data_IF_393567665465
#
_entry.id   IF_393567665465
#
_cell.length_a   1.000
_cell.length_b   1.000
_cell.length_c   1.000
_cell.angle_alpha   90.00
_cell.angle_beta   90.00
_cell.angle_gamma   90.00
#
_symmetry.space_group_name_H-M   'P 1'
#
loop_
_entity.id
_entity.type
_entity.pdbx_description
1 polymer ?
#
# COMPACT_ATOMS: atom_id res chain seq x y z
N UNK A 1 10.73 10.27 18.32
CA UNK A 1 11.36 9.17 17.14
C UNK A 1 12.34 9.62 16.29
N UNK A 2 13.34 8.55 16.07
CA UNK A 2 14.41 9.12 15.24
C UNK A 2 13.72 8.53 13.83
N UNK A 3 14.04 10.20 12.76
CA UNK A 3 13.51 9.72 11.44
C UNK A 3 14.53 8.84 10.60
N UNK A 4 14.03 7.83 9.87
CA UNK A 4 15.22 7.00 9.21
C UNK A 4 15.56 7.76 7.55
N UNK A 5 14.72 7.77 7.16
CA UNK A 5 14.47 8.77 6.18
C UNK A 5 13.58 10.28 5.98
N UNK A 6 14.62 11.29 5.77
CA UNK A 6 13.35 12.67 5.28
C UNK A 6 13.90 12.86 3.88
N UNK A 7 12.54 13.58 3.29
CA UNK A 7 12.82 13.95 2.26
C UNK A 7 12.54 15.40 2.06
N UNK A 8 12.91 16.48 1.21
CA UNK A 8 12.53 17.41 1.47
C UNK A 8 12.02 18.26 0.09
N UNK A 9 10.54 18.57 -0.71
CA UNK A 9 10.61 19.37 -1.96
C UNK A 9 10.91 18.43 -3.06
N UNK A 10 11.31 17.04 -3.07
CA UNK A 10 11.58 16.31 -4.03
C UNK A 10 10.97 16.08 -5.01
N UNK A 11 11.83 16.65 -6.41
CA UNK A 11 11.11 16.56 -7.78
C UNK A 11 12.11 15.94 -8.54
N UNK A 12 11.11 15.03 -9.60
CA UNK A 12 12.02 14.55 -10.40
C UNK A 12 10.84 14.67 -11.57
N UNK A 13 12.29 15.12 -12.97
CA UNK A 13 11.64 15.41 -14.31
C UNK A 13 12.34 14.55 -14.83
N UNK A 14 11.58 13.62 -16.03
CA UNK A 14 12.63 12.94 -17.37
C UNK A 14 11.96 13.85 -19.12
N UNK A 15 13.16 13.88 -19.50
CA UNK A 15 13.13 14.15 -20.74
C UNK A 15 13.77 15.44 -20.95
N UNK A 16 13.25 16.07 -22.17
CA UNK A 16 14.31 17.41 -23.12
C UNK A 16 13.33 18.74 -22.54
N UNK A 17 14.37 19.58 -22.69
CA UNK A 17 14.03 20.92 -22.16
C UNK A 17 12.68 21.15 -23.39
N UNK A 18 11.47 21.40 -22.81
CA UNK A 18 9.79 21.48 -23.83
C UNK A 18 9.09 20.43 -23.55
N UNK A 19 9.59 19.42 -23.06
CA UNK A 19 9.05 18.23 -23.21
C UNK A 19 9.32 17.35 -22.06
N UNK A 20 8.99 17.94 -20.92
CA UNK A 20 9.46 17.35 -19.66
C UNK A 20 8.09 16.29 -18.69
N UNK A 21 8.35 15.40 -18.28
CA UNK A 21 7.42 14.67 -17.65
C UNK A 21 8.15 14.85 -16.20
N UNK A 22 6.97 15.69 -15.43
CA UNK A 22 7.53 15.62 -14.00
C UNK A 22 7.11 14.43 -13.37
N UNK A 23 7.69 13.08 -12.94
CA UNK A 23 7.26 12.12 -12.35
C UNK A 23 7.02 12.23 -10.34
N UNK A 24 7.87 13.62 -9.97
CA UNK A 24 8.00 13.60 -8.62
C UNK A 24 7.06 14.74 -8.34
N UNK A 25 6.63 15.65 -8.30
CA UNK A 25 5.84 17.01 -7.59
C UNK A 25 6.14 17.70 -6.45
N UNK A 26 7.37 18.02 -5.79
CA UNK A 26 7.20 18.85 -4.16
C UNK A 26 6.60 17.62 -3.20
N UNK A 27 7.41 16.24 -3.52
CA UNK A 27 7.44 15.65 -2.67
C UNK A 27 8.15 15.57 -1.12
N UNK A 28 7.08 16.02 -0.41
CA UNK A 28 7.89 15.87 1.17
C UNK A 28 7.22 14.54 2.07
N UNK A 29 8.19 13.80 2.83
CA UNK A 29 8.04 12.32 3.11
C UNK A 29 8.83 12.07 4.46
N UNK A 30 8.50 11.85 5.66
CA UNK A 30 9.23 11.71 7.26
C UNK A 30 9.34 10.11 7.49
N UNK A 31 10.21 9.05 7.12
CA UNK A 31 9.97 7.64 7.28
C UNK A 31 10.87 7.50 8.73
N UNK A 32 9.85 6.79 9.74
CA UNK A 32 10.73 6.60 11.02
C UNK A 32 11.50 5.32 10.73
N UNK A 33 12.37 5.45 11.55
CA UNK A 33 13.04 4.17 12.04
C UNK A 33 12.33 2.83 12.68
N UNK A 34 12.67 1.80 12.31
CA UNK A 34 12.11 0.67 12.26
C UNK A 34 10.96 0.79 12.57
N UNK A 35 10.00 1.14 11.09
CA UNK A 35 9.04 1.05 10.92
C UNK A 35 8.82 0.23 9.60
N UNK A 36 7.87 -0.32 9.05
CA UNK A 36 6.92 -0.88 8.03
C UNK A 36 6.50 -0.05 7.11
N UNK A 37 7.22 0.76 6.17
CA UNK A 37 6.37 2.34 5.47
C UNK A 37 5.87 1.39 3.68
N UNK A 38 4.68 1.65 3.90
CA UNK A 38 4.55 1.33 2.06
C UNK A 38 4.20 2.73 1.59
N UNK A 39 4.89 2.69 0.31
CA UNK A 39 4.37 3.83 -0.87
C UNK A 39 3.39 3.02 -1.61
N UNK A 40 1.85 3.81 -2.05
CA UNK A 40 1.12 2.35 -2.26
C UNK A 40 0.07 3.44 -3.46
N UNK A 41 0.05 3.74 -4.36
CA UNK A 41 -0.53 4.31 -5.50
C UNK A 41 -0.99 3.65 -6.72
N UNK A 42 -1.70 4.31 -7.72
CA UNK A 42 -1.58 3.52 -9.31
C UNK A 42 -0.68 3.30 -10.09
N UNK A 43 -0.17 3.14 -10.87
CA UNK A 43 0.48 2.49 -11.61
C UNK A 43 1.00 4.17 -12.23
N UNK A 44 2.37 4.15 -12.36
CA UNK A 44 3.07 5.44 -12.62
C UNK A 44 2.96 7.01 -12.21
N UNK A 45 2.19 6.47 -10.67
CA UNK A 45 1.96 7.50 -10.02
C UNK A 45 3.78 8.13 -9.27
N UNK A 46 4.47 7.62 -9.90
CA UNK A 46 6.18 7.74 -9.17
C UNK A 46 6.53 7.22 -7.75
N UNK A 47 5.81 5.99 -7.48
CA UNK A 47 6.32 4.95 -6.58
C UNK A 47 7.49 4.78 -6.87
N UNK A 48 7.62 3.99 -7.81
CA UNK A 48 9.67 3.05 -8.01
C UNK A 48 10.01 4.51 -8.81
N UNK A 49 10.06 5.32 -8.64
CA UNK A 49 10.77 7.15 -9.57
C UNK A 49 11.27 7.32 -7.77
N UNK A 50 10.71 7.51 -6.86
CA UNK A 50 10.83 7.43 -5.48
C UNK A 50 11.59 6.90 -4.49
N UNK A 51 11.13 5.58 -4.93
CA UNK A 51 12.07 4.23 -4.70
C UNK A 51 13.64 3.99 -5.05
N UNK A 52 13.73 4.78 -6.70
CA UNK A 52 15.33 4.78 -7.06
C UNK A 52 15.90 5.54 -6.14
N UNK A 53 15.47 6.93 -6.15
CA UNK A 53 16.21 7.85 -6.07
C UNK A 53 16.72 7.92 -4.86
N UNK A 54 16.08 7.19 -3.43
CA UNK A 54 16.01 6.54 -2.24
C UNK A 54 17.91 5.84 -2.35
N UNK A 55 17.29 4.71 -3.90
CA UNK A 55 18.35 3.74 -3.63
C UNK A 55 19.73 4.47 -4.25
N UNK A 56 19.50 5.41 -4.85
CA UNK A 56 20.84 6.42 -5.56
C UNK A 56 20.94 5.91 -7.26
N UNK A 57 19.81 5.04 -7.50
CA UNK A 57 19.68 4.88 -9.04
C UNK A 57 19.59 5.86 -9.75
N UNK A 58 18.58 7.03 -9.67
CA UNK A 58 18.03 8.23 -9.79
C UNK A 58 19.09 9.23 -9.11
N UNK A 59 18.50 10.70 -9.94
CA UNK A 59 19.46 11.75 -9.41
C UNK A 59 18.27 12.75 -9.10
N UNK A 60 17.69 13.51 -8.53
CA UNK A 60 16.60 14.05 -8.35
C UNK A 60 16.56 15.84 -9.27
N UNK A 61 15.98 16.14 -9.60
CA UNK A 61 16.26 17.39 -10.45
C UNK A 61 15.82 18.14 -8.78
N UNK A 62 15.67 18.27 -7.99
CA UNK A 62 14.99 19.23 -6.98
C UNK A 62 15.01 18.43 -5.13
N UNK A 63 15.32 19.63 -4.60
CA UNK A 63 15.03 18.71 -3.80
C UNK A 63 15.61 18.09 -2.86
N UNK A 64 15.78 17.49 -1.75
CA UNK A 64 16.73 16.60 -0.64
C UNK A 64 16.29 15.18 0.22
N UNK A 65 17.33 14.47 0.15
CA UNK A 65 16.94 13.00 0.78
C UNK A 65 17.76 13.09 1.82
N UNK A 66 17.29 12.57 3.07
CA UNK A 66 18.60 12.45 4.14
C UNK A 66 18.04 11.29 4.52
N UNK A 67 19.68 10.42 4.91
CA UNK A 67 18.58 9.01 5.68
C UNK A 67 19.84 9.00 7.22
N UNK A 68 18.95 9.10 8.02
CA UNK A 68 19.93 9.52 9.53
C UNK A 68 20.38 10.49 9.85
N UNK A 69 19.90 11.60 8.84
CA UNK A 69 19.95 12.72 8.96
C UNK A 69 21.34 13.63 7.71
N UNK A 70 22.00 12.17 7.84
CA UNK A 70 22.98 12.07 6.61
C UNK A 70 22.07 12.56 4.74
N UNK A 71 23.45 13.33 4.14
CA UNK A 71 22.47 14.23 2.78
C UNK A 71 23.13 12.72 2.07
N UNK A 72 22.30 12.58 0.72
CA UNK A 72 22.30 11.03 -0.10
C UNK A 72 22.71 11.43 -1.05
N UNK A 73 22.51 12.96 -1.68
CA UNK A 73 22.40 13.67 -3.13
C UNK A 73 23.74 12.87 -4.20
N UNK A 74 25.15 13.03 -2.99
CA UNK A 74 25.74 12.84 -3.61
C UNK A 74 26.93 11.30 -3.52
N UNK A 75 25.87 10.03 -2.67
CA UNK A 75 26.54 9.28 -2.94
C UNK A 75 25.87 8.21 -4.22
N UNK A 76 26.90 7.49 -4.32
CA UNK A 76 26.78 6.47 -5.34
C UNK A 76 26.08 5.45 -4.35
N UNK A 77 25.11 4.57 -5.40
CA UNK A 77 23.90 2.90 -4.63
C UNK A 77 24.38 2.28 -3.71
N UNK A 78 26.11 2.03 -3.96
CA UNK A 78 26.81 1.04 -3.07
C UNK A 78 27.45 1.91 -2.04
N UNK A 79 27.40 3.14 -2.03
CA UNK A 79 27.63 3.73 -0.69
C UNK A 79 26.92 3.66 0.98
N UNK A 80 25.31 3.88 0.00
CA UNK A 80 24.38 4.32 0.99
C UNK A 80 23.98 3.15 1.38
N UNK A 81 23.30 3.43 2.66
CA UNK A 81 22.93 2.24 3.78
C UNK A 81 21.69 1.56 3.30
N UNK A 82 21.44 1.37 2.33
CA UNK A 82 20.24 0.95 2.06
C UNK A 82 20.78 -0.36 1.06
N UNK A 83 19.45 -1.13 0.98
CA UNK A 83 19.64 -2.44 -0.01
C UNK A 83 18.10 -2.26 -0.67
N UNK A 84 18.33 -2.96 -1.88
CA UNK A 84 17.04 -2.98 -2.69
C UNK A 84 16.99 -4.58 -2.89
N UNK A 85 15.58 -5.01 -2.72
CA UNK A 85 15.17 -6.16 -3.32
C UNK A 85 13.78 -5.73 -4.92
N UNK A 86 14.44 -6.47 -6.04
CA UNK A 86 13.39 -5.96 -6.90
C UNK A 86 12.48 -7.10 -7.30
N UNK A 87 11.48 -6.36 -8.08
CA UNK A 87 10.47 -6.97 -8.29
C UNK A 87 10.80 -8.54 -9.17
N UNK A 88 12.11 -8.89 -9.50
CA UNK A 88 12.15 -10.04 -10.43
C UNK A 88 13.04 -10.75 -9.60
N UNK A 89 13.24 -10.05 -8.15
CA UNK A 89 14.32 -10.69 -7.27
C UNK A 89 16.01 -10.91 -7.88
N UNK A 90 16.70 -10.51 -9.00
CA UNK A 90 17.72 -10.35 -10.00
C UNK A 90 18.21 -10.84 -8.76
N UNK A 91 18.42 -12.41 -8.71
CA UNK A 91 19.43 -13.65 -8.51
C UNK A 91 20.23 -14.03 -9.52
N UNK A 92 21.32 -14.29 -9.28
CA UNK A 92 22.56 -14.23 -10.21
C UNK A 92 22.01 -15.78 -10.35
N UNK A 93 21.93 -15.88 -11.84
CA UNK A 93 21.34 -17.77 -12.07
C UNK A 93 22.71 -18.48 -12.22
N UNK A 94 23.79 -18.03 -12.40
CA UNK A 94 24.80 -18.67 -12.52
C UNK A 94 25.74 -19.01 -10.98
N UNK A 95 25.15 -18.44 -9.99
CA UNK A 95 25.49 -18.39 -8.78
C UNK A 95 24.90 -19.63 -8.11
N UNK A 96 25.69 -20.45 -6.81
CA UNK A 96 24.78 -21.04 -6.26
C UNK A 96 23.80 -19.72 -5.04
N UNK A 97 22.64 -20.67 -4.31
CA UNK A 97 21.72 -19.44 -3.45
C UNK A 97 23.16 -19.14 -2.51
N UNK A 98 24.51 -19.99 -1.91
CA UNK A 98 25.28 -19.39 -1.11
C UNK A 98 26.08 -18.31 -1.14
N UNK A 99 26.58 -18.64 -2.91
CA UNK A 99 26.74 -17.51 -3.43
C UNK A 99 26.37 -15.99 -3.63
N UNK A 100 25.48 -16.18 -3.81
CA UNK A 100 24.46 -15.17 -3.86
C UNK A 100 23.69 -13.99 -3.32
N UNK A 101 23.74 -14.80 -1.64
CA UNK A 101 24.01 -14.61 -0.46
C UNK A 101 25.04 -14.24 -0.18
N UNK A 102 26.31 -14.25 -0.44
CA UNK A 102 27.86 -14.27 0.56
C UNK A 102 28.12 -13.09 -0.92
N UNK A 103 27.66 -12.63 -1.87
CA UNK A 103 27.96 -11.90 -3.02
C UNK A 103 28.93 -10.52 -2.59
N UNK A 104 27.89 -9.80 -1.91
CA UNK A 104 27.93 -8.75 -1.55
C UNK A 104 28.91 -8.36 -0.29
N UNK A 105 28.81 -9.38 0.46
CA UNK A 105 29.89 -9.39 1.55
C UNK A 105 31.66 -9.56 1.35
N UNK A 106 31.81 -10.38 0.35
CA UNK A 106 32.92 -10.46 -0.42
C UNK A 106 33.59 -9.35 -1.75
N UNK A 107 32.12 -8.73 -1.84
CA UNK A 107 32.75 -7.73 -2.59
C UNK A 107 33.34 -6.34 -1.74
N UNK A 108 32.63 -7.09 -0.39
CA UNK A 108 33.00 -5.57 0.83
C UNK A 108 34.91 -5.77 1.86
N UNK A 109 35.25 -7.45 0.98
CA UNK A 109 36.43 -7.92 1.72
C UNK A 109 36.46 -8.93 2.51
N UNK A 110 35.30 -9.15 3.45
CA UNK A 110 35.19 -9.77 4.44
C UNK A 110 36.06 -11.87 4.43
N UNK A 111 36.10 -11.89 4.84
CA UNK A 111 36.96 -13.15 5.31
C UNK A 111 35.65 -14.46 5.11
N UNK A 112 36.69 -15.63 4.24
CA UNK A 112 35.69 -16.69 3.59
C UNK A 112 34.66 -17.15 5.10
N UNK A 113 35.58 -17.27 6.28
CA UNK A 113 34.79 -17.63 7.61
C UNK A 113 33.77 -16.77 8.18
N UNK A 114 33.47 -15.44 7.88
CA UNK A 114 32.36 -14.39 8.09
C UNK A 114 31.72 -14.51 7.18
N UNK A 115 31.87 -14.68 6.36
CA UNK A 115 30.59 -15.36 4.48
C UNK A 115 30.21 -16.24 5.18
N UNK A 116 30.98 -17.78 5.33
CA UNK A 116 30.12 -18.63 5.21
C UNK A 116 29.35 -18.67 6.73
N UNK A 117 29.66 -18.27 7.74
CA UNK A 117 28.94 -18.08 9.19
C UNK A 117 28.04 -16.83 8.79
N UNK A 118 27.73 -15.55 7.74
CA UNK A 118 27.07 -14.81 7.79
C UNK A 118 25.69 -15.39 6.98
N UNK A 119 26.12 -16.04 5.80
CA UNK A 119 25.34 -17.18 5.10
C UNK A 119 24.08 -17.95 5.50
N UNK A 120 24.93 -18.72 6.78
CA UNK A 120 24.52 -19.49 7.44
C UNK A 120 23.44 -19.15 8.05
N UNK A 121 23.57 -17.89 8.90
CA UNK A 121 22.71 -17.28 9.72
C UNK A 121 21.45 -16.76 8.89
N UNK A 122 21.68 -16.20 7.75
CA UNK A 122 20.82 -15.93 6.88
C UNK A 122 20.17 -16.63 6.56
N UNK A 123 20.63 -18.28 5.84
CA UNK A 123 19.38 -18.66 5.72
C UNK A 123 18.53 -19.63 6.63
N UNK A 124 19.21 -19.54 7.50
CA UNK A 124 18.06 -20.09 8.79
C UNK A 124 17.08 -18.46 9.37
N UNK A 125 17.52 -17.75 8.99
CA UNK A 125 16.55 -16.22 9.11
C UNK A 125 15.30 -16.33 8.16
N UNK A 126 15.43 -17.18 6.74
CA UNK A 126 14.37 -17.03 6.01
C UNK A 126 13.92 -18.42 5.96
N UNK A 127 14.37 -19.31 7.19
CA UNK A 127 13.57 -20.48 7.14
C UNK A 127 14.23 -21.83 5.54
N UNK A 128 15.28 -21.25 5.09
CA UNK A 128 16.09 -22.14 4.05
C UNK A 128 16.93 -22.85 4.49
N UNK A 129 17.31 -23.13 5.49
CA UNK A 129 18.84 -23.66 5.77
C UNK A 129 19.45 -24.42 4.78
N UNK A 130 18.50 -25.83 4.05
CA UNK A 130 19.27 -26.73 3.01
C UNK A 130 19.57 -26.44 1.74
N UNK A 131 18.98 -24.87 1.63
CA UNK A 131 19.42 -24.62 0.00
C UNK A 131 20.44 -24.18 -0.45
N UNK A 132 21.55 -24.14 0.39
CA UNK A 132 22.60 -23.15 0.08
C UNK A 132 23.74 -23.50 -1.00
N UNK A 133 23.52 -25.22 -1.65
CA UNK A 133 24.21 -25.88 -2.74
C UNK A 133 23.30 -25.36 -3.93
N UNK A 134 21.99 -25.13 -4.15
CA UNK A 134 20.83 -25.33 -5.27
C UNK A 134 21.66 -23.61 -5.90
N UNK A 135 20.93 -23.40 -7.44
CA UNK A 135 21.11 -22.93 -8.02
C UNK A 135 19.55 -21.59 -7.95
N UNK A 136 19.41 -20.76 -8.40
CA UNK A 136 18.27 -20.14 -8.15
C UNK A 136 17.15 -20.75 -9.25
N UNK A 137 17.70 -21.50 -10.11
CA UNK A 137 16.21 -22.11 -11.27
C UNK A 137 16.15 -23.46 -10.84
N UNK A 138 16.85 -23.86 -9.72
CA UNK A 138 16.33 -24.90 -9.04
C UNK A 138 15.06 -24.62 -7.46
N UNK A 139 14.71 -23.66 -7.48
CA UNK A 139 13.83 -23.00 -6.35
C UNK A 139 12.76 -22.45 -6.49
N UNK A 140 11.30 -22.80 -5.89
CA UNK A 140 10.04 -21.93 -5.96
C UNK A 140 10.11 -20.55 -6.21
N UNK A 141 9.50 -19.58 -6.82
CA UNK A 141 9.39 -18.15 -6.49
C UNK A 141 9.19 -17.99 -5.37
N UNK A 142 8.64 -18.23 -4.14
CA UNK A 142 8.67 -17.88 -2.90
C UNK A 142 9.65 -18.06 -2.35
N UNK A 143 10.94 -19.54 -2.40
CA UNK A 143 12.49 -18.92 -1.73
C UNK A 143 13.05 -18.65 -3.06
N UNK A 144 13.02 -17.95 -3.97
CA UNK A 144 13.98 -17.23 -4.99
C UNK A 144 13.97 -15.95 -4.42
N UNK A 145 12.66 -14.98 -3.63
CA UNK A 145 12.35 -14.38 -3.03
C UNK A 145 12.66 -14.46 -1.36
N UNK A 146 12.45 -15.10 -0.71
CA UNK A 146 13.31 -15.63 0.47
C UNK A 146 14.86 -15.24 0.55
N UNK A 147 15.41 -15.62 -0.64
CA UNK A 147 16.86 -15.93 -1.12
C UNK A 147 17.47 -14.36 -1.63
N UNK A 148 16.67 -13.52 -2.19
CA UNK A 148 16.89 -12.45 -2.30
C UNK A 148 16.96 -11.20 -0.90
N UNK A 149 15.83 -11.63 -0.48
CA UNK A 149 15.89 -10.71 1.22
C UNK A 149 17.39 -11.60 1.82
N UNK A 150 17.41 -12.80 1.89
CA UNK A 150 18.68 -13.28 3.03
C UNK A 150 19.54 -12.32 1.80
N UNK A 151 19.82 -12.17 0.69
CA UNK A 151 21.01 -11.53 0.29
C UNK A 151 20.98 -9.97 0.45
N UNK A 152 20.34 -9.18 0.58
CA UNK A 152 19.69 -7.99 0.69
C UNK A 152 20.58 -7.58 2.78
N UNK A 153 19.19 -8.55 2.99
CA UNK A 153 19.91 -8.24 4.75
C UNK A 153 21.34 -8.93 5.30
N UNK A 154 22.13 -9.56 4.57
CA UNK A 154 23.45 -10.11 4.94
C UNK A 154 24.08 -8.67 4.94
N UNK A 155 23.82 -7.10 4.19
CA UNK A 155 24.79 -6.62 4.14
C UNK A 155 24.56 -5.79 5.55
N UNK A 156 23.42 -6.06 5.96
CA UNK A 156 23.03 -5.40 7.67
C UNK A 156 23.04 -3.83 7.15
N UNK A 157 21.97 -3.71 6.16
CA UNK A 157 21.29 -2.12 5.73
C UNK A 157 20.43 -1.78 7.18
N UNK A 158 20.96 -0.22 6.81
CA UNK A 158 19.98 0.45 7.66
C UNK A 158 18.61 0.77 7.54
N UNK A 159 18.26 0.45 5.98
CA UNK A 159 16.96 0.56 5.50
C UNK A 159 16.85 -0.22 4.05
N UNK A 160 15.77 -1.47 4.34
CA UNK A 160 15.70 -2.16 2.93
C UNK A 160 14.58 -1.33 1.79
N UNK A 161 14.60 -1.70 0.78
CA UNK A 161 13.47 -1.47 -0.09
C UNK A 161 13.51 -2.40 -1.21
N UNK A 162 12.24 -2.59 -1.01
CA UNK A 162 11.04 -3.78 -1.72
C UNK A 162 10.53 -3.49 -3.09
N UNK A 163 10.38 -3.18 -4.37
CA UNK A 163 9.91 -2.89 -5.31
C UNK A 163 8.87 -4.10 -5.66
N UNK A 164 8.07 -3.84 -5.38
CA UNK A 164 6.48 -4.69 -5.93
C UNK A 164 7.06 -6.53 -5.79
N UNK A 165 7.97 -6.70 -4.99
CA UNK A 165 8.59 -7.96 -4.73
C UNK A 165 7.31 -9.09 -4.39
N UNK A 166 6.30 -9.01 -3.92
CA UNK A 166 5.20 -9.89 -4.18
C UNK A 166 4.14 -9.75 -5.40
N UNK A 167 4.43 -9.35 -6.26
CA UNK A 167 3.30 -9.16 -7.61
C UNK A 167 3.77 -10.29 -8.52
N UNK A 168 5.01 -11.24 -8.62
CA UNK A 168 5.08 -12.44 -9.57
C UNK A 168 4.33 -13.95 -8.47
N UNK A 169 3.73 -13.50 -7.29
CA UNK A 169 3.39 -14.83 -5.96
C UNK A 169 1.67 -15.19 -6.72
N UNK A 170 1.72 -16.32 -6.12
CA UNK A 170 0.51 -16.71 -6.36
C UNK A 170 -0.21 -16.27 -5.30
N UNK A 171 -1.46 -16.49 -5.57
CA UNK A 171 -2.35 -15.34 -3.87
C UNK A 171 -2.01 -16.53 -2.37
N UNK A 172 -1.76 -17.55 -2.92
CA UNK A 172 -1.45 -18.58 -1.11
C UNK A 172 -0.25 -18.00 -0.56
N UNK A 173 0.72 -18.26 -1.51
CA UNK A 173 2.00 -17.94 -1.30
C UNK A 173 2.37 -16.33 -1.29
N UNK A 174 1.55 -15.44 -1.93
CA UNK A 174 1.79 -13.60 -1.26
C UNK A 174 1.44 -13.58 0.40
N UNK A 175 0.29 -14.45 0.78
CA UNK A 175 -0.14 -14.13 2.41
C UNK A 175 0.87 -14.84 2.96
N UNK A 176 1.30 -15.86 2.76
CA UNK A 176 2.20 -16.26 3.37
C UNK A 176 3.81 -15.74 3.79
N UNK A 177 4.13 -14.26 2.57
CA UNK A 177 5.29 -14.08 2.41
C UNK A 177 5.15 -12.67 2.89
N UNK A 178 3.27 -12.31 3.17
CA UNK A 178 3.00 -10.85 3.66
C UNK A 178 3.84 -11.16 5.44
N UNK A 179 3.41 -12.59 5.42
CA UNK A 179 3.07 -12.69 7.27
C UNK A 179 4.92 -12.63 7.27
N UNK A 180 5.54 -13.39 6.56
CA UNK A 180 7.09 -13.83 6.66
C UNK A 180 7.57 -12.27 6.93
N UNK A 181 7.56 -11.19 5.49
CA UNK A 181 8.05 -9.71 5.78
C UNK A 181 7.91 -8.96 7.14
N UNK A 182 6.67 -9.15 7.75
CA UNK A 182 5.81 -8.13 8.92
C UNK A 182 7.27 -8.83 9.97
N UNK A 183 7.28 -10.49 9.84
CA UNK A 183 8.23 -10.98 10.83
C UNK A 183 9.54 -10.70 10.90
N UNK A 184 10.29 -10.57 9.28
CA UNK A 184 11.05 -10.31 9.48
C UNK A 184 11.92 -8.92 9.69
N UNK A 185 10.61 -7.82 9.68
CA UNK A 185 10.80 -6.67 10.20
C UNK A 185 10.91 -6.70 11.37
N UNK A 186 10.37 -7.35 12.29
CA UNK A 186 9.97 -7.14 13.48
C UNK A 186 11.50 -7.49 14.20
N UNK A 187 11.47 -9.09 13.52
CA UNK A 187 13.12 -9.67 14.14
C UNK A 187 14.12 -9.08 13.80
N UNK A 188 14.74 -8.23 12.64
CA UNK A 188 16.18 -7.46 12.31
C UNK A 188 15.66 -5.88 12.63
N UNK A 189 14.90 -5.48 13.08
CA UNK A 189 14.60 -4.32 13.24
C UNK A 189 14.99 -2.74 12.22
N UNK A 190 15.01 -3.29 10.98
CA UNK A 190 15.28 -2.31 10.28
C UNK A 190 14.05 -1.52 9.74
N UNK A 191 14.67 -0.86 9.20
CA UNK A 191 13.52 0.47 8.28
C UNK A 191 13.00 -0.61 7.06
N UNK A 192 11.91 -0.71 6.97
CA UNK A 192 11.37 -1.36 5.53
C UNK A 192 10.67 -0.58 4.56
N UNK A 193 11.01 -0.31 2.93
CA UNK A 193 10.32 0.56 2.38
C UNK A 193 9.40 -0.11 1.72
N UNK A 194 8.05 -0.56 1.51
CA UNK A 194 7.16 -1.40 0.89
C UNK A 194 6.62 -0.62 -0.89
N UNK A 195 7.50 -0.41 -1.80
CA UNK A 195 6.14 -0.48 -3.10
C UNK A 195 5.25 -1.40 -3.80
N UNK A 196 3.82 -0.92 -3.27
CA UNK A 196 3.02 -2.05 -4.08
C UNK A 196 1.64 -1.07 -4.71
N UNK A 197 0.86 -1.79 -5.41
CA UNK A 197 -0.13 -1.21 -6.23
C UNK A 197 -1.29 -2.13 -5.48
N UNK A 198 -1.23 -3.12 -4.95
CA UNK A 198 -2.02 -3.89 -3.92
C UNK A 198 -2.76 -3.37 -2.92
N UNK A 199 -3.73 -3.12 -2.69
CA UNK A 199 -4.43 -1.90 -0.96
C UNK A 199 -4.31 -3.14 0.41
N UNK A 200 -4.35 -4.66 0.05
CA UNK A 200 -4.82 -5.50 0.95
C UNK A 200 -3.05 -5.77 2.04
N UNK A 201 -2.32 -5.62 0.52
CA UNK A 201 -0.83 -5.91 0.93
C UNK A 201 -0.29 -4.74 1.91
N UNK A 202 -0.75 -3.27 1.37
CA UNK A 202 -0.71 -2.20 2.24
C UNK A 202 -1.58 -1.96 3.62
N UNK A 203 -2.20 -2.32 3.99
CA UNK A 203 -3.00 -2.23 5.11
C UNK A 203 -3.39 -3.60 6.28
N UNK A 204 -2.08 -4.91 5.52
CA UNK A 204 -1.92 -5.43 6.58
C UNK A 204 -0.62 -5.64 6.75
N UNK A 205 0.25 -5.07 5.90
CA UNK A 205 1.77 -5.00 6.53
C UNK A 205 2.28 -3.46 6.86
N UNK A 206 1.76 -2.66 6.92
CA UNK A 206 2.14 -1.48 7.25
C UNK A 206 2.11 -0.79 8.66
N UNK A 207 3.39 -0.40 9.31
CA UNK A 207 2.54 0.54 10.52
C UNK A 207 2.28 2.19 9.77
N UNK A 208 2.45 2.31 8.93
CA UNK A 208 2.07 3.71 7.73
C UNK A 208 2.78 3.62 6.35
N UNK A 209 1.13 4.17 5.93
CA UNK A 209 1.07 4.44 4.47
C UNK A 209 1.12 5.87 3.35
N UNK A 210 2.30 5.35 2.68
CA UNK A 210 1.95 6.96 1.71
C UNK A 210 1.23 6.77 0.55
N UNK A 211 0.18 7.23 0.28
CA UNK A 211 -0.70 7.27 -0.66
C UNK A 211 -0.51 8.27 -1.74
N UNK A 212 0.38 8.15 -3.17
CA UNK A 212 0.92 8.28 -3.67
C UNK A 212 -0.36 9.10 -5.11
N UNK A 213 -0.41 9.47 -5.68
CA UNK A 213 -0.85 10.11 -7.01
C UNK A 213 -0.71 11.33 -7.96
N UNK A 214 0.18 11.22 -9.00
CA UNK A 214 0.39 12.50 -10.22
C UNK A 214 1.73 13.03 -9.51
N UNK A 215 2.14 11.72 -8.89
CA UNK A 215 3.64 12.53 -8.49
C UNK A 215 3.93 12.62 -7.28
N UNK A 216 2.60 13.12 -6.34
CA UNK A 216 2.19 14.20 -5.02
C UNK A 216 2.11 12.80 -4.23
N UNK A 217 2.42 13.04 -2.90
CA UNK A 217 1.70 12.65 -1.68
C UNK A 217 0.40 12.93 -1.04
N UNK A 218 -0.50 12.45 -1.16
CA UNK A 218 -1.91 12.71 -1.07
C UNK A 218 -2.18 12.68 0.68
N UNK A 219 -2.07 11.55 1.07
CA UNK A 219 -1.98 11.48 2.65
C UNK A 219 -0.97 10.13 3.05
N UNK A 220 -0.39 10.65 4.17
CA UNK A 220 0.37 9.85 5.13
C UNK A 220 -0.80 9.84 6.51
N UNK A 221 -0.37 8.26 6.72
CA UNK A 221 -1.22 7.60 8.00
C UNK A 221 -1.04 6.32 8.31
N UNK A 222 -1.60 5.97 9.49
CA UNK A 222 -1.99 4.31 10.18
C UNK A 222 -2.73 3.81 8.74
N UNK A 223 -2.92 2.48 8.53
CA UNK A 223 -3.66 1.99 7.89
C UNK A 223 -4.89 2.19 7.61
N UNK A 224 -5.69 2.32 9.44
CA UNK A 224 -7.24 2.54 10.16
C UNK A 224 -7.19 4.19 9.48
N UNK A 225 -6.57 4.81 9.35
CA UNK A 225 -6.50 6.34 9.21
C UNK A 225 -6.95 6.56 7.60
N UNK A 226 -5.74 5.91 6.88
CA UNK A 226 -5.76 5.72 5.23
C UNK A 226 -7.35 5.30 5.24
N UNK A 227 -7.91 4.55 5.48
CA UNK A 227 -9.22 3.64 4.87
C UNK A 227 -10.14 4.19 6.06
N UNK A 228 -10.40 4.52 7.36
CA UNK A 228 -11.69 4.92 7.99
C UNK A 228 -11.82 6.86 7.74
N UNK A 229 -10.60 7.91 7.69
CA UNK A 229 -10.22 9.11 7.24
C UNK A 229 -9.67 9.57 6.48
N UNK A 230 -10.10 9.29 4.79
CA UNK A 230 -9.57 9.44 3.95
C UNK A 230 -9.74 11.19 3.43
N UNK A 231 -8.79 11.78 3.56
CA UNK A 231 -8.48 13.33 3.19
C UNK A 231 -9.44 14.11 2.11
N UNK A 232 -9.45 13.23 1.11
CA UNK A 232 -9.76 13.78 -0.11
C UNK A 232 -10.68 12.42 -0.85
N UNK A 233 -11.22 12.46 -2.23
CA UNK A 233 -12.41 11.81 -3.00
C UNK A 233 -11.65 10.63 -3.23
N UNK A 234 -10.27 10.91 -3.98
CA UNK A 234 -9.04 10.32 -4.65
C UNK A 234 -8.65 9.06 -3.93
N UNK A 235 -8.13 9.52 -2.60
CA UNK A 235 -7.73 8.41 -1.24
C UNK A 235 -8.95 7.79 -1.12
N UNK A 236 -10.22 8.25 -0.82
CA UNK A 236 -11.21 7.35 -0.64
C UNK A 236 -11.84 6.02 -1.50
N UNK A 237 -11.58 6.52 -2.85
CA UNK A 237 -11.88 5.94 -3.85
C UNK A 237 -11.01 4.70 -4.16
N UNK A 238 -9.66 5.17 -4.33
CA UNK A 238 -8.33 4.53 -4.38
C UNK A 238 -8.13 3.65 -3.54
N UNK A 239 -8.66 3.72 -2.37
CA UNK A 239 -8.58 2.32 -1.08
C UNK A 239 -10.31 2.00 -0.56
N UNK A 240 -10.16 1.11 -1.29
CA UNK A 240 -11.18 -0.18 -0.84
C UNK A 240 -12.41 0.54 -1.58
N UNK A 241 -13.80 -0.10 -2.11
CA UNK A 241 -14.63 0.15 -2.44
C UNK A 241 -15.20 1.30 -1.42
N UNK A 242 -15.94 2.80 -2.14
CA UNK A 242 -16.22 3.51 -1.62
C UNK A 242 -18.04 3.95 -2.34
N UNK A 243 -18.88 3.89 -1.50
CA UNK A 243 -20.06 4.90 -2.02
C UNK A 243 -19.86 6.15 -2.04
N UNK A 244 -19.84 6.96 -3.47
CA UNK A 244 -20.05 8.22 -3.18
C UNK A 244 -21.80 9.32 -3.62
N UNK A 245 -22.01 9.77 -2.71
CA UNK A 245 -23.40 10.89 -2.60
C UNK A 245 -22.81 11.93 -2.76
N UNK A 246 -23.18 12.32 -3.54
CA UNK A 246 -23.51 14.26 -3.59
C UNK A 246 -24.51 15.58 -3.03
N UNK A 247 -24.32 16.21 -2.38
CA UNK A 247 -25.68 16.46 -1.56
C UNK A 247 -25.06 18.16 -0.98
N UNK A 248 -26.32 18.57 -0.49
CA UNK A 248 -26.06 20.12 -0.07
C UNK A 248 -26.36 19.74 1.64
N UNK A 249 -25.10 20.48 2.35
CA UNK A 249 -25.16 20.62 4.05
C UNK A 249 -26.58 21.63 4.12
N UNK A 250 -27.19 20.83 5.12
CA UNK A 250 -28.43 21.68 5.80
C UNK A 250 -27.95 21.76 7.57
N UNK A 251 -29.14 22.45 8.36
CA UNK A 251 -28.66 21.98 9.62
C UNK A 251 -29.06 20.67 10.32
N UNK A 252 -27.89 19.85 10.91
CA UNK A 252 -28.04 18.55 11.28
C UNK A 252 -28.01 17.37 10.08
N UNK A 253 -27.13 17.65 8.91
CA UNK A 253 -27.00 16.89 8.25
C UNK A 253 -26.50 17.11 6.59
N UNK A 254 -26.76 16.07 5.24
CA UNK A 254 -26.63 16.21 3.80
C UNK A 254 -28.31 16.00 3.64
N UNK A 255 -28.65 16.96 2.38
CA UNK A 255 -29.73 16.79 1.68
C UNK A 255 -29.49 16.37 0.12
N UNK A 256 -29.88 15.05 -0.30
CA UNK A 256 -28.96 14.00 -1.48
C UNK A 256 -30.27 15.48 -2.74
N UNK A 257 -29.64 14.61 -3.66
CA UNK A 257 -30.27 15.20 -4.98
C UNK A 257 -31.69 14.98 -5.07
N UNK A 258 -32.52 13.89 -4.92
CA UNK A 258 -33.86 13.32 -4.38
C UNK A 258 -34.32 14.35 -3.53
N UNK A 259 -33.69 14.95 -2.51
CA UNK A 259 -34.58 15.57 -1.56
C UNK A 259 -34.46 14.62 -0.14
N UNK A 260 -33.67 13.22 -0.11
CA UNK A 260 -33.61 12.35 1.15
C UNK A 260 -32.45 13.09 2.18
N UNK A 261 -32.64 12.63 3.21
CA UNK A 261 -31.78 13.23 4.30
C UNK A 261 -30.95 12.16 4.91
N UNK A 262 -29.39 12.56 5.05
CA UNK A 262 -28.70 12.05 6.02
C UNK A 262 -27.94 12.93 6.57
N UNK A 263 -28.60 12.34 8.40
CA UNK A 263 -27.73 13.05 9.27
C UNK A 263 -26.44 12.32 9.52
N UNK A 264 -25.59 13.67 9.57
CA UNK A 264 -23.95 13.62 9.62
C UNK A 264 -23.80 15.12 10.36
N UNK A 265 -22.66 14.74 10.90
CA UNK A 265 -22.24 15.67 11.52
C UNK A 265 -21.16 16.68 10.86
N UNK A 266 -21.41 17.90 10.16
CA UNK A 266 -20.23 18.10 9.30
C UNK A 266 -20.16 19.96 9.61
N UNK A 267 -18.96 20.64 9.81
CA UNK A 267 -18.38 22.06 9.53
C UNK A 267 -18.44 22.48 8.58
N UNK A 268 -18.44 21.65 7.65
CA UNK A 268 -18.52 22.37 6.35
C UNK A 268 -20.04 23.11 5.41
N UNK A 269 -19.67 24.01 4.94
CA UNK A 269 -21.09 24.60 4.48
C UNK A 269 -21.08 24.36 2.90
N UNK A 270 -22.52 24.64 2.08
CA UNK A 270 -22.80 24.19 0.55
C UNK A 270 -22.34 22.52 0.31
N UNK A 271 -22.04 22.69 -1.13
CA UNK A 271 -21.54 21.07 -1.59
C UNK A 271 -20.77 20.85 -0.94
N UNK A 272 -21.17 19.74 -0.79
CA UNK A 272 -20.14 18.22 -0.30
C UNK A 272 -20.77 16.52 -1.14
N UNK A 273 -19.48 15.77 -0.63
CA UNK A 273 -19.66 14.66 -1.24
C UNK A 273 -19.40 13.43 0.18
N UNK A 274 -20.55 12.88 0.20
CA UNK A 274 -20.68 12.05 1.27
C UNK A 274 -19.75 10.57 0.43
N UNK A 275 -18.96 9.87 1.28
CA UNK A 275 -18.10 8.87 1.37
C UNK A 275 -18.39 7.61 1.83
N UNK A 276 -19.03 6.45 2.11
CA UNK A 276 -19.69 5.73 2.55
C UNK A 276 -18.74 4.08 1.93
N UNK A 277 -18.25 3.67 2.91
CA UNK A 277 -18.08 1.49 2.50
C UNK A 277 -19.37 0.82 2.80
N UNK A 278 -19.11 0.26 1.32
CA UNK A 278 -20.68 -0.56 1.75
C UNK A 278 -20.47 -1.94 2.97
N UNK A 279 -19.92 -2.20 3.61
CA UNK A 279 -19.75 -3.01 4.65
C UNK A 279 -19.91 -2.29 6.17
N UNK A 280 -20.21 -0.73 5.69
CA UNK A 280 -20.72 -0.05 6.94
C UNK A 280 -22.11 0.60 6.68
N UNK A 281 -22.90 -0.51 6.02
CA UNK A 281 -24.09 0.11 5.60
C UNK A 281 -25.14 -1.37 5.48
N UNK A 282 -25.84 -1.47 5.63
CA UNK A 282 -27.24 -2.33 5.63
C UNK A 282 -28.36 -2.22 5.30
N UNK A 283 -29.27 -3.58 4.76
CA UNK A 283 -30.74 -3.36 4.49
C UNK A 283 -31.29 -3.71 5.65
N UNK A 284 -31.81 -2.45 5.86
CA UNK A 284 -33.32 -2.78 6.96
C UNK A 284 -34.44 -2.42 6.58
N UNK A 285 -35.40 -2.75 7.03
CA UNK A 285 -36.60 -2.08 6.98
C UNK A 285 -36.91 -0.32 7.77
N UNK A 286 -36.23 -0.53 8.88
CA UNK A 286 -35.47 1.00 9.67
C UNK A 286 -34.89 2.15 8.67
N UNK A 287 -34.34 1.91 8.12
CA UNK A 287 -33.05 2.27 7.16
C UNK A 287 -33.78 3.82 6.34
N UNK A 288 -32.73 4.66 6.89
CA UNK A 288 -32.79 6.11 6.47
C UNK A 288 -32.84 6.52 4.73
N UNK A 289 -32.42 5.94 4.21
CA UNK A 289 -32.25 6.17 2.68
C UNK A 289 -32.72 4.99 1.80
N UNK A 290 -33.67 5.06 0.68
CA UNK A 290 -34.30 4.51 -0.17
C UNK A 290 -33.51 4.03 -1.00
N UNK A 291 -33.31 2.88 -1.93
CA UNK A 291 -33.13 2.83 -3.01
C UNK A 291 -34.03 1.37 -3.70
N UNK A 292 -33.28 1.15 -4.89
CA UNK A 292 -33.93 0.03 -5.94
C UNK A 292 -33.22 -0.93 -6.32
N UNK A 293 -33.02 -2.26 -5.64
CA UNK A 293 -32.23 -3.24 -6.18
C UNK A 293 -31.64 -3.26 -8.01
N UNK A 294 -30.92 -2.96 -8.58
CA UNK A 294 -29.93 -3.20 -9.70
C UNK A 294 -29.82 -4.73 -9.92
N UNK A 295 -28.98 -4.76 -9.05
CA UNK A 295 -28.53 -6.29 -8.92
C UNK A 295 -27.88 -6.97 -7.96
N UNK A 296 -27.34 -8.09 -7.81
CA UNK A 296 -27.20 -9.14 -6.91
C UNK A 296 -25.84 -10.13 -6.61
N UNK A 297 -25.35 -10.06 -6.37
CA UNK A 297 -23.94 -10.69 -6.59
C UNK A 297 -23.45 -11.53 -5.03
N UNK A 298 -23.59 -12.61 -5.19
CA UNK A 298 -23.11 -14.13 -3.87
C UNK A 298 -21.47 -14.07 -4.45
N UNK A 299 -20.93 -13.56 -3.27
CA UNK A 299 -19.64 -14.16 -2.90
C UNK A 299 -18.72 -14.85 -2.06
N UNK A 300 -19.77 -16.21 -1.37
CA UNK A 300 -19.58 -16.78 -0.32
C UNK A 300 -20.44 -16.23 0.89
N UNK A 301 -18.74 -15.60 1.63
CA UNK A 301 -19.33 -14.89 2.89
C UNK A 301 -19.97 -13.68 2.57
N UNK A 302 -20.12 -13.15 1.53
CA UNK A 302 -20.66 -11.70 1.49
C UNK A 302 -22.02 -12.10 0.36
N UNK A 303 -22.90 -11.03 0.72
CA UNK A 303 -24.11 -10.87 -0.81
C UNK A 303 -23.18 -9.50 -0.62
N UNK A 304 -23.07 -8.94 -2.33
CA UNK A 304 -23.12 -7.74 -2.56
C UNK A 304 -24.38 -7.28 -3.41
N UNK A 305 -25.43 -6.24 -2.27
CA UNK A 305 -26.35 -5.79 -3.63
C UNK A 305 -26.22 -4.22 -4.04
N UNK A 306 -26.19 -3.90 -5.41
CA UNK A 306 -26.24 -2.40 -6.08
C UNK A 306 -27.34 -2.23 -6.47
N UNK A 307 -27.45 -1.20 -5.72
CA UNK A 307 -28.47 -0.11 -5.71
C UNK A 307 -28.81 0.89 -6.51
N UNK A 308 -29.80 1.41 -6.98
CA UNK A 308 -29.61 2.82 -7.63
C UNK A 308 -30.49 3.88 -6.27
N UNK A 309 -29.87 4.35 -6.02
CA UNK A 309 -29.99 5.63 -4.88
C UNK A 309 -29.96 6.47 -5.12
N UNK A 310 -31.15 7.84 -4.87
CA UNK A 310 -30.91 9.33 -4.76
C UNK A 310 -30.28 9.87 -6.81
N UNK A 311 -31.45 8.65 -7.54
CA UNK A 311 -30.94 8.75 -9.08
C UNK A 311 -29.84 8.27 -9.53
N UNK A 312 -28.45 7.77 -8.51
CA UNK A 312 -27.84 7.43 -9.30
C UNK A 312 -27.79 5.38 -9.23
N UNK A 313 -27.19 4.96 -9.98
CA UNK A 313 -26.74 3.74 -10.09
C UNK A 313 -25.75 3.29 -9.25
N UNK A 314 -25.28 1.86 -8.63
CA UNK A 314 -24.12 1.45 -8.47
C UNK A 314 -23.99 1.52 -6.76
N UNK A 315 -24.71 2.47 -6.36
CA UNK A 315 -24.66 2.35 -4.97
C UNK A 315 -24.63 0.85 -4.70
N UNK A 316 -23.47 0.45 -3.31
CA UNK A 316 -23.04 -0.44 -2.94
C UNK A 316 -23.46 -1.02 -1.39
N UNK A 317 -23.96 -2.03 -1.12
CA UNK A 317 -24.34 -2.39 0.08
C UNK A 317 -23.47 -4.40 -0.17
N UNK A 318 -22.42 -4.43 0.88
CA UNK A 318 -22.42 -5.93 1.33
C UNK A 318 -22.59 -5.99 2.82
N UNK A 319 -23.24 -7.08 2.40
CA UNK A 319 -24.01 -7.94 3.66
C UNK A 319 -23.36 -9.18 4.37
N UNK A 320 -22.77 -9.60 5.14
CA UNK A 320 -22.51 -10.71 5.67
C UNK A 320 -23.87 -12.00 5.42
N UNK A 321 -23.14 -13.15 4.69
CA UNK A 321 -24.33 -14.13 4.88
C UNK A 321 -24.19 -14.86 6.43
N UNK A 322 -25.05 -14.59 7.02
CA UNK A 322 -25.03 -15.43 8.23
C UNK A 322 -26.74 -16.07 7.71
N UNK A 323 -26.47 -17.71 8.71
CA UNK A 323 -27.62 -18.47 8.72
C UNK A 323 -28.84 -17.26 9.39
N UNK A 324 -29.91 -17.71 8.39
CA UNK A 324 -31.19 -17.01 9.06
C UNK A 324 -31.33 -15.03 8.41
N UNK A 325 -30.24 -14.38 8.23
CA UNK A 325 -29.87 -13.23 7.88
C UNK A 325 -30.82 -12.79 7.04
N UNK A 326 -30.35 -13.54 5.56
CA UNK A 326 -30.71 -13.24 4.55
C UNK A 326 -32.00 -12.70 4.47
N UNK A 327 -32.56 -10.96 4.09
CA UNK A 327 -33.41 -10.20 3.36
C UNK A 327 -33.55 -10.99 2.23
N UNK A 328 -34.35 -11.80 1.71
CA UNK A 328 -34.62 -12.08 0.19
C UNK A 328 -34.85 -10.87 -0.62
N UNK A 329 -34.42 -10.11 -0.92
CA UNK A 329 -33.99 -8.80 -1.91
C UNK A 329 -34.53 -9.39 -3.23
N UNK A 330 -35.14 -9.39 -4.25
CA UNK A 330 -34.60 -9.42 -6.04
C UNK A 330 -34.69 -8.33 -6.34
N UNK A 331 -34.24 -8.49 -7.54
CA UNK A 331 -33.85 -7.29 -8.61
C UNK A 331 -35.21 -6.36 -8.64
N UNK A 332 -35.06 -5.39 -9.02
CA UNK A 332 -36.32 -4.31 -8.59
C UNK A 332 -37.15 -4.26 -7.49
N UNK A 333 -36.39 -4.85 -6.44
CA UNK A 333 -37.49 -4.35 -4.72
C UNK A 333 -36.80 -3.00 -4.69
N UNK A 334 -37.82 -2.43 -3.96
CA UNK A 334 -37.54 -1.34 -3.13
C UNK A 334 -37.03 -1.35 -1.75
N UNK A 335 -35.97 -0.76 -1.32
CA UNK A 335 -35.48 -1.40 -0.21
C UNK A 335 -35.16 -0.09 0.26
N UNK A 336 -34.71 -0.50 1.42
CA UNK A 336 -34.56 0.64 2.70
C UNK A 336 -32.66 0.24 3.59
N UNK A 337 -31.92 1.32 3.33
CA UNK A 337 -30.39 0.96 3.70
C UNK A 337 -30.60 1.94 5.26
N UNK A 338 -29.80 1.32 5.93
CA UNK A 338 -29.38 1.74 7.31
C UNK A 338 -27.91 2.09 7.32
N UNK A 339 -27.98 3.89 7.28
CA UNK A 339 -26.83 4.35 7.18
C UNK A 339 -26.41 5.08 8.40
N UNK A 340 -25.74 4.22 9.24
CA UNK A 340 -24.92 5.15 11.04
C UNK A 340 -24.37 5.63 10.98
N UNK A 341 -24.74 7.18 11.15
CA UNK A 341 -23.82 8.57 10.74
C UNK A 341 -22.87 8.33 11.17
N UNK A 342 -21.83 7.27 11.63
CA UNK A 342 -20.09 7.24 11.90
C UNK A 342 -19.59 6.78 10.35
N UNK A 343 -20.83 5.73 9.67
CA UNK A 343 -20.23 5.14 8.13
C UNK A 343 -19.94 6.44 7.87
N UNK A 344 -20.70 7.76 7.96
CA UNK A 344 -20.51 8.62 6.76
C UNK A 344 -19.25 9.53 7.25
N UNK A 345 -18.49 10.11 5.75
CA UNK A 345 -17.22 10.79 5.59
C UNK A 345 -17.95 11.94 5.00
N UNK A 346 -17.60 13.46 5.16
CA UNK A 346 -17.81 14.32 4.38
C UNK A 346 -16.39 14.94 3.91
N UNK A 347 -16.80 14.67 2.43
CA UNK A 347 -15.58 15.33 1.28
C UNK A 347 -15.63 16.42 1.14
N UNK A 348 -14.30 17.39 0.75
CA UNK A 348 -14.96 18.42 -0.38
C UNK A 348 -14.60 18.04 -1.29
N UNK A 349 -16.23 18.95 -2.18
CA UNK A 349 -15.70 18.03 -3.67
C UNK A 349 -14.34 19.04 -4.18
#
# INVERSE_FOLDING_TARGET
>A
MTSAISIEHLCMEFGEPGQTLRALDEVSLEIRANEFFTLLGPSGCGKTTLLRLIAGFEQPSSGTIRLYGEAMQDLPPFRRPVNTVFQSYALFPHMSVAENIGFGLEMRGLSRSEIEQTVKAMLELVKLPDVGRRRADQLSGGQQQRIALARALANRPKVLLLDESLSALDMKLRKEMQIELKRLQGETGITFIFVTHDQEEALTMSDRIAVLSKGRVLQVGTPSEIYETPVNRTVADFIGETNFLDGDTYSGGVRLSDGQLLATATSRNGSVTLAIRPERVSLAADGELAGTVENIVYIGTDTLYLLKVAGQSGFRVRQQNHDGALQRCAVGDAVRIKVPTSAIRVLAQ
#
